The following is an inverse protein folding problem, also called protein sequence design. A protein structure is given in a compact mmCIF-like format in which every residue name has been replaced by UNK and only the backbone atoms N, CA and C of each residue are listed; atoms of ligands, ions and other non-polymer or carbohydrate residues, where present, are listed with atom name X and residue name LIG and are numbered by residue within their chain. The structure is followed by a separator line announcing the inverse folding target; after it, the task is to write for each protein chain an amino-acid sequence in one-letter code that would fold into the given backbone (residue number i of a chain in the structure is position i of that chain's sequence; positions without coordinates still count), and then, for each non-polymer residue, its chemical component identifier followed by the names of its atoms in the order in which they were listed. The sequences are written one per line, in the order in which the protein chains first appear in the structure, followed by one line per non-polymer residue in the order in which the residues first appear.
data_IF_265215291901
#
_entry.id   IF_265215291901
#
_cell.length_a   1.000
_cell.length_b   1.000
_cell.length_c   1.000
_cell.angle_alpha   90.00
_cell.angle_beta   90.00
_cell.angle_gamma   90.00
#
_symmetry.space_group_name_H-M   'P 1'
#
loop_
_entity.id
_entity.type
_entity.pdbx_description
1 polymer ?
#
# COMPACT_ATOMS: atom_id res chain seq x y z
N UNK A 1 -18.61 -5.71 -34.08
CA UNK A 1 -18.10 -6.80 -32.99
C UNK A 1 -19.70 -7.26 -32.74
N UNK A 2 -19.73 -8.99 -33.00
CA UNK A 2 -20.79 -9.28 -33.03
C UNK A 2 -21.17 -9.99 -31.40
N UNK A 3 -22.22 -9.41 -30.58
CA UNK A 3 -22.12 -9.60 -29.22
C UNK A 3 -23.09 -10.74 -29.33
N UNK A 4 -22.89 -12.14 -28.88
CA UNK A 4 -23.32 -13.52 -28.73
C UNK A 4 -24.61 -13.03 -28.10
N UNK A 5 -25.85 -13.83 -29.05
CA UNK A 5 -27.29 -13.37 -28.25
C UNK A 5 -27.53 -13.99 -27.03
N UNK A 6 -26.95 -15.15 -26.61
CA UNK A 6 -26.59 -15.69 -25.05
C UNK A 6 -25.92 -15.04 -24.18
N UNK A 7 -24.70 -13.64 -24.67
CA UNK A 7 -24.21 -13.34 -23.12
C UNK A 7 -24.98 -11.89 -23.07
N UNK A 8 -25.98 -11.50 -24.34
CA UNK A 8 -26.62 -10.03 -24.31
C UNK A 8 -28.12 -10.23 -23.89
N UNK A 9 -28.60 -11.59 -23.67
CA UNK A 9 -29.77 -11.57 -22.63
C UNK A 9 -29.67 -11.45 -21.35
N UNK A 10 -28.07 -12.58 -21.21
CA UNK A 10 -27.73 -12.50 -19.81
C UNK A 10 -27.58 -11.02 -19.23
N UNK A 11 -26.90 -10.43 -19.79
CA UNK A 11 -26.52 -8.60 -19.32
C UNK A 11 -27.73 -8.17 -18.94
N UNK A 12 -29.15 -8.29 -20.14
CA UNK A 12 -30.05 -8.16 -19.71
C UNK A 12 -31.08 -7.73 -18.70
N UNK A 13 -30.97 -9.03 -18.47
CA UNK A 13 -31.69 -10.00 -17.19
C UNK A 13 -31.11 -9.20 -15.82
N UNK A 14 -29.47 -9.02 -16.27
CA UNK A 14 -28.60 -8.71 -14.65
C UNK A 14 -28.29 -7.44 -14.42
N UNK A 15 -29.08 -6.06 -15.27
CA UNK A 15 -29.43 -4.61 -15.56
C UNK A 15 -29.51 -4.13 -14.63
N UNK A 16 -30.69 -4.67 -14.19
CA UNK A 16 -31.20 -4.03 -12.49
C UNK A 16 -31.27 -5.03 -11.25
N UNK A 17 -29.99 -5.77 -11.66
CA UNK A 17 -29.97 -6.54 -10.28
C UNK A 17 -28.70 -7.04 -10.35
N UNK A 18 -27.55 -6.67 -10.21
CA UNK A 18 -26.34 -7.16 -10.13
C UNK A 18 -26.22 -8.57 -9.73
N UNK A 19 -25.84 -9.80 -10.10
CA UNK A 19 -25.01 -10.77 -9.30
C UNK A 19 -24.83 -10.74 -8.18
N UNK A 20 -24.77 -11.39 -6.94
CA UNK A 20 -24.56 -11.06 -5.43
C UNK A 20 -23.18 -11.14 -5.24
N UNK A 21 -21.84 -11.93 -6.15
CA UNK A 21 -20.88 -11.70 -6.67
C UNK A 21 -20.10 -10.24 -7.11
N UNK A 22 -21.03 -9.52 -7.88
CA UNK A 22 -20.78 -8.51 -8.10
C UNK A 22 -20.81 -7.23 -7.08
N UNK A 23 -22.35 -7.42 -6.95
CA UNK A 23 -22.81 -6.66 -5.40
C UNK A 23 -21.83 -6.58 -4.51
N UNK A 24 -21.05 -8.20 -3.90
CA UNK A 24 -20.14 -8.02 -2.63
C UNK A 24 -18.56 -6.95 -3.19
N UNK A 25 -18.31 -7.28 -4.43
CA UNK A 25 -17.28 -6.21 -5.39
C UNK A 25 -17.28 -4.51 -5.41
N UNK A 26 -18.79 -4.38 -5.50
CA UNK A 26 -19.06 -3.14 -5.36
C UNK A 26 -18.93 -2.43 -4.19
N UNK A 27 -19.38 -3.45 -3.09
CA UNK A 27 -19.44 -2.75 -1.66
C UNK A 27 -18.12 -3.00 -1.11
N UNK A 28 -17.22 -3.98 -1.41
CA UNK A 28 -15.80 -3.80 -1.27
C UNK A 28 -15.00 -2.59 -1.55
N UNK A 29 -15.38 -2.56 -3.23
CA UNK A 29 -14.50 -1.04 -3.18
C UNK A 29 -14.85 0.21 -3.12
N UNK A 30 -16.18 0.17 -2.51
CA UNK A 30 -16.79 1.42 -1.83
C UNK A 30 -15.62 1.65 -0.53
N UNK A 31 -15.61 0.44 0.15
CA UNK A 31 -14.92 -0.05 1.45
C UNK A 31 -13.33 0.53 1.09
N UNK A 32 -12.97 0.06 0.35
CA UNK A 32 -11.53 0.44 0.33
C UNK A 32 -11.32 2.35 -0.50
N UNK A 33 -12.27 3.12 -1.30
CA UNK A 33 -12.69 4.19 -1.10
C UNK A 33 -13.00 4.98 0.04
N UNK A 34 -13.55 4.79 0.38
CA UNK A 34 -14.10 5.52 1.61
C UNK A 34 -12.50 5.68 2.94
N UNK A 35 -11.98 4.13 2.98
CA UNK A 35 -10.77 4.00 3.38
C UNK A 35 -9.55 5.10 2.86
N UNK A 36 -9.41 5.02 1.45
CA UNK A 36 -8.69 6.24 1.22
C UNK A 36 -8.60 7.72 1.08
N UNK A 37 -9.87 7.85 1.22
CA UNK A 37 -9.92 9.61 1.45
C UNK A 37 -9.82 10.19 2.75
N UNK A 38 -10.12 8.62 4.15
CA UNK A 38 -9.70 9.44 5.08
C UNK A 38 -7.95 9.14 5.21
N UNK A 39 -6.82 8.43 4.50
CA UNK A 39 -6.10 7.83 4.98
C UNK A 39 -5.10 7.82 2.87
N UNK A 40 -5.27 9.25 2.59
CA UNK A 40 -4.87 9.12 0.95
C UNK A 40 -3.18 9.22 0.69
N UNK A 41 -2.53 8.90 1.56
CA UNK A 41 -1.13 8.87 1.57
C UNK A 41 -0.81 7.04 1.67
N UNK A 42 -1.86 6.42 2.26
CA UNK A 42 -1.76 5.21 2.24
C UNK A 42 -2.26 4.51 1.05
N UNK A 43 -0.49 3.26 0.78
CA UNK A 43 -0.92 1.99 0.01
C UNK A 43 -1.78 1.12 0.00
N UNK A 44 -2.40 0.06 -0.50
CA UNK A 44 -3.29 -0.86 -0.63
C UNK A 44 -2.98 -1.74 0.43
N UNK A 45 -1.45 -2.61 0.78
CA UNK A 45 -1.61 -3.23 1.87
C UNK A 45 -2.11 -2.30 2.84
N UNK A 46 -1.58 -1.25 3.24
CA UNK A 46 -1.92 -0.49 4.63
C UNK A 46 -3.36 -0.47 4.78
N UNK A 47 -4.31 -0.09 3.45
CA UNK A 47 -5.52 -0.06 3.73
C UNK A 47 -6.21 -1.40 3.93
N UNK A 48 -5.36 -2.42 3.61
CA UNK A 48 -5.99 -3.52 3.69
C UNK A 48 -6.32 -4.01 5.18
N UNK A 49 -4.68 -4.05 6.01
CA UNK A 49 -4.69 -3.81 7.39
C UNK A 49 -5.30 -3.20 8.32
N UNK A 50 -5.71 -1.85 7.74
CA UNK A 50 -6.77 -0.90 8.70
C UNK A 50 -8.39 -1.49 8.77
N UNK A 51 -8.90 -1.91 7.19
CA UNK A 51 -10.08 -2.55 7.12
C UNK A 51 -10.12 -3.44 8.07
N UNK A 52 -9.40 -4.44 7.88
CA UNK A 52 -8.86 -5.56 8.89
C UNK A 52 -9.33 -4.73 10.11
N UNK A 53 -8.81 -4.47 10.83
CA UNK A 53 -8.62 -3.71 12.23
C UNK A 53 -10.07 -3.04 12.48
N UNK A 54 -10.59 -2.22 11.23
CA UNK A 54 -11.61 -1.52 12.19
C UNK A 54 -13.20 -2.23 11.35
N UNK A 55 -13.07 -3.14 10.54
CA UNK A 55 -14.27 -4.16 10.80
C UNK A 55 -14.30 -5.68 10.39
N UNK A 56 -12.94 -5.78 10.95
CA UNK A 56 -13.34 -7.63 11.25
C UNK A 56 -12.93 -8.31 9.19
N UNK A 57 -12.86 -7.38 8.37
CA UNK A 57 -12.94 -8.51 6.80
C UNK A 57 -11.31 -8.21 6.71
N UNK A 58 -11.05 -9.87 6.64
CA UNK A 58 -9.57 -9.98 6.00
C UNK A 58 -10.05 -10.53 4.39
N UNK A 59 -9.47 -9.44 3.57
CA UNK A 59 -8.79 -9.52 2.46
C UNK A 59 -7.29 -9.69 1.96
N UNK A 60 -7.39 -11.19 1.29
CA UNK A 60 -6.03 -11.32 0.47
C UNK A 60 -5.47 -10.05 -0.20
N UNK A 61 -4.05 -9.75 -0.32
CA UNK A 61 -3.26 -8.17 -0.96
C UNK A 61 -3.30 -8.36 -2.20
N UNK A 62 -3.59 -9.57 -3.30
CA UNK A 62 -3.89 -9.15 -4.34
C UNK A 62 -5.47 -9.29 -4.71
N UNK A 63 -6.34 -9.17 -3.95
CA UNK A 63 -7.71 -8.64 -3.87
C UNK A 63 -8.07 -7.38 -3.85
N UNK A 64 -7.42 -7.32 -2.83
CA UNK A 64 -7.27 -5.74 -2.36
C UNK A 64 -6.58 -4.34 -3.45
N UNK A 65 -5.39 -5.26 -3.42
CA UNK A 65 -5.18 -4.52 -5.21
C UNK A 65 -5.82 -4.50 -6.00
N UNK A 66 -6.59 -5.49 -6.50
CA UNK A 66 -7.66 -5.59 -7.57
C UNK A 66 -9.35 -4.65 -7.59
N UNK A 67 -9.54 -4.90 -6.26
CA UNK A 67 -10.40 -3.37 -5.61
C UNK A 67 -10.13 -1.99 -5.96
N UNK A 68 -8.69 -1.71 -5.20
CA UNK A 68 -8.06 -0.45 -5.21
C UNK A 68 -7.76 -0.01 -6.52
N UNK A 69 -7.25 -0.89 -7.60
CA UNK A 69 -6.70 -0.39 -9.01
C UNK A 69 -8.07 -0.63 -9.40
N UNK A 70 -9.39 -0.53 -9.46
CA UNK A 70 -10.42 -0.67 -10.45
C UNK A 70 -11.21 0.50 -9.72
N UNK A 71 -11.43 0.91 -7.80
CA UNK A 71 -11.24 2.56 -7.69
C UNK A 71 -10.78 3.24 -8.38
N UNK A 72 -9.42 3.23 -8.86
CA UNK A 72 -8.76 4.12 -9.38
C UNK A 72 -7.57 4.92 -7.91
N UNK A 73 -7.45 4.10 -6.99
CA UNK A 73 -7.06 4.80 -5.39
C UNK A 73 -5.29 4.38 -5.64
N UNK A 74 -4.81 5.78 -5.37
CA UNK A 74 -3.26 5.64 -5.80
C UNK A 74 -3.17 6.51 -4.49
N UNK A 75 -1.75 5.99 -3.74
CA UNK A 75 -0.99 6.30 -2.80
C UNK A 75 -0.63 7.88 -3.29
N UNK A 76 -1.00 9.28 -2.44
CA UNK A 76 -1.16 10.26 -2.26
C UNK A 76 0.54 10.52 -2.14
N UNK A 77 1.35 9.94 -1.10
CA UNK A 77 2.54 10.03 -0.48
C UNK A 77 3.69 10.34 -1.21
N UNK A 78 4.14 11.75 -0.50
CA UNK A 78 5.23 11.90 -1.38
C UNK A 78 6.12 11.37 -1.63
N UNK A 79 6.99 10.93 -2.77
CA UNK A 79 8.19 10.34 -2.64
C UNK A 79 9.35 10.89 -2.79
N UNK A 80 10.21 11.24 -2.07
CA UNK A 80 11.38 12.21 -1.84
C UNK A 80 12.45 11.45 -2.96
N UNK A 81 12.67 11.88 -3.78
CA UNK A 81 13.80 11.78 -4.86
C UNK A 81 14.82 11.90 -3.78
N UNK A 82 15.81 11.03 -3.42
CA UNK A 82 17.05 11.19 -3.33
C UNK A 82 18.26 11.85 -4.03
N UNK A 83 18.47 13.28 -3.75
CA UNK A 83 19.14 14.18 -4.54
C UNK A 83 20.52 13.59 -4.33
N UNK A 84 21.36 12.90 -4.99
CA UNK A 84 22.86 12.70 -4.61
C UNK A 84 23.62 14.49 -4.48
N UNK A 85 23.92 14.81 -3.35
CA UNK A 85 25.16 15.50 -3.18
C UNK A 85 26.12 15.61 -4.01
N UNK A 86 25.98 16.83 -4.73
CA UNK A 86 26.95 17.14 -5.77
C UNK A 86 28.17 16.60 -4.90
N UNK A 87 28.77 16.71 -4.11
CA UNK A 87 29.77 15.78 -4.01
C UNK A 87 29.78 15.25 -2.72
N UNK A 88 30.32 13.51 -3.21
CA UNK A 88 30.62 13.00 -2.49
C UNK A 88 31.37 12.69 -0.98
N UNK A 89 30.35 12.96 0.13
CA UNK A 89 30.20 13.10 1.63
C UNK A 89 31.64 12.32 1.82
N UNK A 90 32.52 12.30 2.67
CA UNK A 90 33.75 11.80 3.45
C UNK A 90 32.52 10.10 3.71
N UNK A 91 33.41 9.53 2.93
CA UNK A 91 33.32 7.83 2.85
C UNK A 91 33.92 7.39 3.94
N UNK A 92 33.07 6.91 4.72
CA UNK A 92 33.69 6.10 6.09
C UNK A 92 33.90 4.78 5.44
N UNK A 93 34.99 4.13 6.30
CA UNK A 93 35.15 2.71 5.98
C UNK A 93 34.02 1.65 6.38
N UNK A 94 33.80 1.28 5.99
CA UNK A 94 32.93 0.11 6.81
C UNK A 94 33.11 -0.81 8.09
N UNK A 95 33.32 -0.33 9.34
CA UNK A 95 33.79 -1.00 10.42
C UNK A 95 33.04 -2.49 10.60
N UNK A 96 31.89 -2.78 10.31
CA UNK A 96 31.38 -4.14 9.98
C UNK A 96 31.89 -4.90 9.05
N UNK A 97 33.08 -5.12 8.41
CA UNK A 97 33.54 -5.98 7.72
C UNK A 97 33.18 -7.45 7.94
N UNK A 98 32.75 -8.12 7.10
CA UNK A 98 32.41 -9.62 7.08
C UNK A 98 33.71 -10.49 8.04
N UNK A 99 34.65 -9.76 8.48
CA UNK A 99 35.67 -10.23 9.39
C UNK A 99 35.54 -9.87 11.05
N UNK A 100 34.25 -9.16 11.13
CA UNK A 100 33.91 -9.28 12.30
C UNK A 100 33.47 -10.55 13.02
N UNK A 101 34.08 -11.10 13.87
CA UNK A 101 33.67 -12.14 14.92
C UNK A 101 33.38 -11.46 16.07
N UNK A 102 31.59 -11.55 16.12
CA UNK A 102 30.77 -11.01 17.45
C UNK A 102 30.81 -12.70 18.37
N UNK A 103 31.30 -13.02 19.36
CA UNK A 103 31.51 -14.11 20.20
C UNK A 103 30.18 -13.67 21.20
N UNK A 104 29.90 -12.45 21.52
CA UNK A 104 28.63 -12.35 22.76
C UNK A 104 27.78 -11.27 22.83
N UNK A 105 26.85 -10.71 23.25
CA UNK A 105 26.24 -9.91 23.45
C UNK A 105 26.83 -8.48 23.55
N UNK A 106 25.84 -7.06 23.05
CA UNK A 106 26.58 -6.17 23.36
C UNK A 106 28.00 -5.62 22.83
N UNK A 107 28.71 -6.56 21.70
CA UNK A 107 29.96 -6.59 21.18
C UNK A 107 29.63 -5.31 20.26
N UNK A 108 28.53 -5.97 19.45
CA UNK A 108 28.51 -4.48 18.74
C UNK A 108 27.38 -3.59 18.42
N UNK A 109 26.92 -2.42 19.01
CA UNK A 109 25.64 -2.12 18.68
C UNK A 109 25.65 -0.91 17.86
N UNK A 110 24.41 -1.39 16.36
CA UNK A 110 24.17 -0.30 15.58
C UNK A 110 23.30 0.56 15.51
N UNK A 111 23.47 1.85 15.79
CA UNK A 111 22.16 2.66 15.76
C UNK A 111 21.79 3.70 14.84
N UNK A 112 20.69 3.87 14.20
CA UNK A 112 20.10 4.56 13.14
C UNK A 112 19.36 6.00 13.64
N UNK A 113 19.44 7.53 13.01
CA UNK A 113 18.92 8.47 13.54
C UNK A 113 17.74 8.65 12.37
N UNK A 114 16.39 8.85 12.25
CA UNK A 114 15.39 9.03 11.28
C UNK A 114 14.97 10.22 12.07
N UNK A 115 15.14 11.50 11.38
CA UNK A 115 14.75 12.65 11.49
C UNK A 115 13.22 12.97 11.03
N UNK A 116 12.27 13.42 11.38
CA UNK A 116 10.90 13.29 11.49
C UNK A 116 10.55 14.92 11.34
N UNK A 117 9.19 15.50 10.20
CA UNK A 117 8.93 16.69 10.53
C UNK A 117 7.90 16.71 10.79
N UNK A 118 7.42 17.53 12.23
CA UNK A 118 6.21 17.53 13.03
C UNK A 118 5.78 19.02 12.50
N UNK A 119 4.58 19.42 12.00
CA UNK A 119 4.10 20.77 11.60
C UNK A 119 5.45 22.06 11.53
N UNK A 120 6.56 21.22 10.61
CA UNK A 120 7.61 22.51 9.66
C UNK A 120 8.55 22.20 10.74
N UNK A 121 8.87 21.50 12.03
CA UNK A 121 9.62 21.33 12.89
C UNK A 121 10.81 19.99 12.96
N UNK A 122 11.97 19.90 12.46
CA UNK A 122 12.60 19.08 12.55
C UNK A 122 13.21 18.24 13.96
N UNK A 123 12.50 17.35 14.35
CA UNK A 123 12.87 16.22 15.25
C UNK A 123 13.62 14.77 15.22
#
# INVERSE_FOLDING_TARGET
MGINRSSFYYWKKHLGAPAPRTKNLLDNIQLFTESHLKYPSHGYRWLNAKIRLDTGAAFSDPYAHKCCRIAGVKSKAKHYKYKKPGDPGRIFPNLLSAELSIDGPLQCIVSDMTAFCVKGIYC
#
